data_IF_413376246154
#
_entry.id   IF_413376246154
#
_cell.length_a   1.000
_cell.length_b   1.000
_cell.length_c   1.000
_cell.angle_alpha   90.00
_cell.angle_beta   90.00
_cell.angle_gamma   90.00
#
_symmetry.space_group_name_H-M   'P 1'
#
loop_
_entity.id
_entity.type
_entity.pdbx_description
1 polymer ?
#
# COMPACT_ATOMS: atom_id res chain seq x y z
N UNK A 1 29.84 3.57 -38.24
CA UNK A 1 28.73 2.16 -37.11
C UNK A 1 28.94 2.20 -35.74
N UNK A 2 28.25 3.62 -35.16
CA UNK A 2 28.63 3.66 -33.74
C UNK A 2 27.32 4.52 -33.37
N UNK A 3 26.19 3.73 -33.44
CA UNK A 3 25.27 4.45 -32.76
C UNK A 3 23.80 3.48 -32.04
N UNK A 4 24.35 2.44 -32.09
CA UNK A 4 23.52 1.30 -31.24
C UNK A 4 23.65 1.01 -30.17
N UNK A 5 24.49 1.93 -28.74
CA UNK A 5 25.03 1.45 -27.55
C UNK A 5 23.98 2.35 -26.86
N UNK A 6 23.33 3.37 -27.16
CA UNK A 6 22.48 4.40 -26.31
C UNK A 6 21.44 3.73 -25.45
N UNK A 7 20.87 3.11 -26.89
CA UNK A 7 19.29 2.73 -26.70
C UNK A 7 18.90 1.63 -25.82
N UNK A 8 20.13 0.81 -25.15
CA UNK A 8 19.80 -0.38 -24.52
C UNK A 8 20.02 0.03 -23.17
N UNK A 9 20.67 1.19 -22.55
CA UNK A 9 20.42 1.58 -21.66
C UNK A 9 19.29 2.46 -20.65
N UNK A 10 18.33 2.47 -21.34
CA UNK A 10 16.79 3.75 -21.43
C UNK A 10 16.03 2.21 -20.90
N UNK A 11 16.50 1.09 -20.73
CA UNK A 11 15.56 0.09 -20.59
C UNK A 11 15.53 -0.33 -19.85
N UNK A 12 16.59 0.52 -19.05
CA UNK A 12 16.82 -0.76 -17.47
C UNK A 12 15.86 0.32 -16.48
N UNK A 13 15.58 1.29 -16.20
CA UNK A 13 14.77 2.38 -15.36
C UNK A 13 13.67 1.91 -14.92
N UNK A 14 12.85 1.29 -16.09
CA UNK A 14 11.67 0.94 -15.74
C UNK A 14 11.18 -0.56 -14.78
N UNK A 15 11.54 -1.22 -14.04
CA UNK A 15 11.66 -2.00 -13.01
C UNK A 15 11.56 -1.69 -11.91
N UNK A 16 11.10 -0.44 -11.05
CA UNK A 16 10.77 -0.16 -9.86
C UNK A 16 9.68 -0.79 -10.17
N UNK A 17 9.15 -1.63 -10.18
CA UNK A 17 7.24 -2.33 -10.01
C UNK A 17 6.76 -1.57 -8.58
N UNK A 18 6.00 -0.80 -8.84
CA UNK A 18 5.31 -0.45 -7.65
C UNK A 18 4.91 -2.43 -6.60
N UNK A 19 5.60 -2.02 -5.81
CA UNK A 19 5.45 -3.19 -5.18
C UNK A 19 3.80 -3.28 -4.37
N UNK A 20 3.10 -4.01 -4.53
CA UNK A 20 1.29 -4.01 -4.43
C UNK A 20 1.78 -5.11 -2.88
N UNK A 21 1.59 -4.35 -1.36
CA UNK A 21 1.12 -4.82 -0.03
C UNK A 21 -0.31 -4.74 0.17
N UNK A 22 -0.42 -5.88 0.95
CA UNK A 22 -2.27 -6.13 1.10
C UNK A 22 -2.11 -6.13 2.98
N UNK A 23 -3.37 -5.27 3.21
CA UNK A 23 -3.07 -5.36 4.55
C UNK A 23 -4.95 -5.93 4.86
N UNK A 24 -5.19 -6.53 5.77
CA UNK A 24 -6.52 -6.73 6.47
C UNK A 24 -6.72 -6.14 7.71
N UNK A 25 -7.45 -5.18 7.65
CA UNK A 25 -8.22 -4.37 9.53
C UNK A 25 -9.54 -4.68 9.54
N UNK A 26 -9.53 -4.83 10.99
CA UNK A 26 -10.75 -5.26 12.06
C UNK A 26 -11.18 -4.84 12.72
N UNK A 27 -12.25 -4.28 12.63
CA UNK A 27 -13.27 -3.46 13.19
C UNK A 27 -13.28 -4.15 15.04
N UNK A 28 -12.84 -4.22 16.36
CA UNK A 28 -12.87 -4.94 17.14
C UNK A 28 -13.77 -5.18 18.23
N UNK A 29 -14.85 -4.37 18.07
CA UNK A 29 -16.26 -4.63 18.38
C UNK A 29 -17.17 -5.29 17.54
N UNK A 30 -16.80 -4.76 16.53
CA UNK A 30 -18.13 -5.45 15.37
C UNK A 30 -17.38 -6.42 14.31
N UNK A 31 -15.72 -6.77 14.39
CA UNK A 31 -15.58 -7.75 13.82
C UNK A 31 -15.63 -7.30 12.03
N UNK A 32 -15.79 -6.03 11.74
CA UNK A 32 -16.20 -5.93 10.47
C UNK A 32 -14.72 -6.24 9.84
N UNK A 33 -14.47 -6.55 8.55
CA UNK A 33 -13.08 -6.70 8.31
C UNK A 33 -12.79 -5.85 6.64
N UNK A 34 -11.82 -4.78 6.68
CA UNK A 34 -11.71 -4.44 5.60
C UNK A 34 -10.37 -5.06 4.45
N UNK A 35 -10.39 -4.74 3.86
CA UNK A 35 -9.04 -5.71 2.70
C UNK A 35 -8.59 -4.20 1.98
N UNK A 36 -7.32 -4.01 2.17
CA UNK A 36 -6.85 -3.22 0.92
C UNK A 36 -5.34 -3.12 0.35
N UNK A 37 -5.28 -3.24 -0.92
CA UNK A 37 -3.85 -3.47 -1.36
C UNK A 37 -3.43 -2.16 -2.23
N UNK A 38 -2.55 -2.24 -2.34
CA UNK A 38 -1.79 -0.81 -2.86
C UNK A 38 -0.12 -0.81 -3.03
N UNK A 39 0.32 0.49 -3.15
CA UNK A 39 1.52 0.62 -2.52
C UNK A 39 1.61 1.24 -0.93
N UNK A 40 2.97 0.33 -0.57
CA UNK A 40 2.93 0.65 0.78
C UNK A 40 3.34 1.90 1.57
N UNK A 41 3.37 3.20 1.19
CA UNK A 41 2.71 4.20 1.05
C UNK A 41 1.28 4.54 1.43
N UNK A 42 0.23 3.84 0.30
CA UNK A 42 -0.85 3.87 0.23
C UNK A 42 -1.28 3.23 1.28
N UNK A 43 -1.00 1.78 1.12
CA UNK A 43 -1.12 1.09 2.52
C UNK A 43 -1.25 1.55 4.18
N UNK A 44 0.04 2.36 4.29
CA UNK A 44 0.07 2.91 5.57
C UNK A 44 -0.47 3.84 5.94
N UNK A 45 -1.23 4.88 4.61
CA UNK A 45 -1.93 6.02 4.72
C UNK A 45 -3.67 5.60 5.13
N UNK A 46 -4.07 4.64 4.51
CA UNK A 46 -5.14 3.56 4.82
C UNK A 46 -5.09 3.19 5.92
N UNK A 47 -4.37 2.57 6.96
CA UNK A 47 -3.61 2.37 8.54
C UNK A 47 -4.55 3.52 8.84
N UNK A 48 -3.36 4.67 8.51
CA UNK A 48 -3.61 6.01 9.30
C UNK A 48 -5.17 7.01 9.72
N UNK A 49 -5.67 6.20 8.33
CA UNK A 49 -7.11 6.76 7.93
C UNK A 49 -7.63 6.18 8.94
N UNK A 50 -7.77 5.03 8.92
CA UNK A 50 -8.85 3.95 9.75
C UNK A 50 -8.84 4.01 11.48
N UNK A 51 -7.33 4.33 11.54
CA UNK A 51 -6.83 4.80 13.08
C UNK A 51 -7.38 6.31 13.83
N UNK A 52 -7.45 7.05 12.28
CA UNK A 52 -7.68 8.96 12.80
C UNK A 52 -9.36 8.66 13.19
N UNK A 53 -9.42 8.21 12.42
CA UNK A 53 -11.24 8.00 12.02
C UNK A 53 -12.27 7.26 12.86
N UNK A 54 -11.97 5.64 13.06
CA UNK A 54 -12.00 5.02 14.26
C UNK A 54 -11.81 6.00 15.76
N UNK A 55 -10.66 6.55 16.20
CA UNK A 55 -11.00 7.50 17.51
C UNK A 55 -12.01 8.71 17.32
N UNK A 56 -12.09 9.12 16.54
CA UNK A 56 -13.77 9.83 16.22
C UNK A 56 -14.83 9.37 16.28
N UNK A 57 -14.70 7.93 15.72
CA UNK A 57 -15.98 7.11 16.17
C UNK A 57 -16.50 5.97 16.97
N UNK A 58 -15.07 5.89 18.02
CA UNK A 58 -15.46 5.14 18.92
C UNK A 58 -14.89 3.58 18.69
N UNK A 59 -14.66 3.38 16.95
CA UNK A 59 -13.60 2.78 16.64
C UNK A 59 -12.48 1.94 16.97
N UNK A 60 -12.06 0.89 16.96
CA UNK A 60 -10.88 0.78 16.98
C UNK A 60 -10.49 -1.18 16.05
N UNK A 61 -9.25 -0.21 15.16
CA UNK A 61 -8.98 -0.77 14.02
C UNK A 61 -7.85 -1.52 14.24
N UNK A 62 -7.62 -3.25 14.12
CA UNK A 62 -6.38 -3.35 14.30
C UNK A 62 -5.91 -4.09 12.83
N UNK A 63 -5.24 -3.88 12.33
CA UNK A 63 -4.76 -4.09 10.90
C UNK A 63 -3.60 -5.05 10.88
N UNK A 64 -3.44 -5.84 9.73
CA UNK A 64 -2.42 -7.36 9.80
C UNK A 64 -2.20 -7.55 8.19
N UNK A 65 -1.15 -7.46 8.07
CA UNK A 65 -0.31 -7.53 6.75
C UNK A 65 0.11 -5.96 6.47
N UNK A 66 1.36 -5.97 5.54
CA UNK A 66 1.91 -4.69 4.97
C UNK A 66 3.50 -5.25 5.20
#
# INVERSE_FOLDING_TARGET
MKKLSTLLMILMISACGLVEVCVVCTEANTGIEEDFCGSPDEVQQHEDDLEKTGNQYGQDWNCVGG
#
